data_IF_776103213017
#
_entry.id   IF_776103213017
#
_cell.length_a   1.000
_cell.length_b   1.000
_cell.length_c   1.000
_cell.angle_alpha   90.00
_cell.angle_beta   90.00
_cell.angle_gamma   90.00
#
_symmetry.space_group_name_H-M   'P 1'
#
loop_
_entity.id
_entity.type
_entity.pdbx_description
1 polymer ?
#
# COMPACT_ATOMS: atom_id res chain seq x y z
N UNK A 1 3.52 0.40 -17.72
CA UNK A 1 4.77 0.58 -16.95
C UNK A 1 5.96 1.79 -17.66
N UNK A 2 5.80 2.03 -18.59
CA UNK A 2 6.22 3.09 -19.73
C UNK A 2 6.15 4.82 -19.10
N UNK A 3 4.97 4.61 -19.38
CA UNK A 3 3.97 5.91 -18.80
C UNK A 3 4.76 6.44 -17.10
N UNK A 4 5.01 5.10 -16.28
CA UNK A 4 5.16 5.04 -14.76
C UNK A 4 6.29 5.83 -14.83
N UNK A 5 7.34 4.84 -15.43
CA UNK A 5 8.51 4.99 -15.52
C UNK A 5 8.72 6.23 -16.29
N UNK A 6 8.64 6.98 -17.22
CA UNK A 6 8.67 8.32 -17.82
C UNK A 6 8.60 9.28 -17.04
N UNK A 7 7.60 9.23 -16.00
CA UNK A 7 7.10 9.91 -15.19
C UNK A 7 7.93 10.01 -13.96
N UNK A 8 8.98 8.87 -13.82
CA UNK A 8 9.92 9.42 -12.95
C UNK A 8 9.33 8.29 -11.60
N UNK A 9 8.46 7.56 -12.08
CA UNK A 9 8.34 6.20 -10.90
C UNK A 9 9.33 4.94 -11.39
N UNK A 10 10.32 4.50 -10.39
CA UNK A 10 11.25 3.84 -10.09
C UNK A 10 10.02 2.32 -9.37
N UNK A 11 9.20 2.03 -8.54
CA UNK A 11 9.19 1.46 -7.88
C UNK A 11 7.60 0.53 -8.66
N UNK A 12 7.99 -0.51 -8.63
CA UNK A 12 7.30 -1.71 -9.63
C UNK A 12 6.35 -2.77 -8.40
N UNK A 13 5.66 -2.89 -8.24
CA UNK A 13 5.32 -4.02 -6.96
C UNK A 13 4.76 -4.85 -8.30
N UNK A 14 4.83 -6.25 -8.40
CA UNK A 14 4.34 -6.85 -9.10
C UNK A 14 4.19 -8.32 -8.69
N UNK A 15 3.77 -9.51 -9.58
CA UNK A 15 4.09 -10.69 -9.47
C UNK A 15 4.70 -11.26 -10.88
N UNK A 16 4.81 -10.25 -12.26
CA UNK A 16 5.31 -11.03 -13.29
C UNK A 16 6.15 -9.43 -13.68
N UNK A 17 6.55 -9.26 -14.94
CA UNK A 17 6.35 -8.11 -16.11
C UNK A 17 7.90 -7.31 -16.37
N UNK A 18 8.35 -7.50 -17.73
CA UNK A 18 9.12 -6.94 -18.45
C UNK A 18 9.26 -5.33 -18.26
N UNK A 19 10.64 -4.60 -17.87
CA UNK A 19 10.72 -2.91 -18.48
C UNK A 19 12.03 -2.77 -19.46
N UNK A 20 11.72 -2.19 -20.78
CA UNK A 20 13.17 -2.10 -21.11
C UNK A 20 13.75 -0.87 -20.51
N UNK A 21 14.16 -0.72 -18.88
CA UNK A 21 14.79 0.01 -18.43
C UNK A 21 16.12 -0.52 -18.13
N UNK A 22 17.39 0.16 -17.40
CA UNK A 22 18.03 -0.68 -16.69
C UNK A 22 17.71 -0.72 -15.70
N UNK A 23 18.48 -2.15 -15.59
CA UNK A 23 17.58 -3.01 -13.75
C UNK A 23 18.36 -2.10 -12.85
N UNK A 24 19.36 -1.76 -12.38
CA UNK A 24 19.36 -0.59 -11.25
C UNK A 24 18.92 0.94 -11.38
N UNK A 25 17.98 0.89 -12.13
CA UNK A 25 17.24 2.46 -12.13
C UNK A 25 16.02 1.91 -11.82
N UNK A 26 15.49 0.49 -11.45
CA UNK A 26 14.07 -0.05 -11.03
C UNK A 26 14.22 -0.47 -9.74
N UNK A 27 12.80 -0.54 -9.28
CA UNK A 27 12.90 -1.20 -7.66
C UNK A 27 11.63 -1.77 -8.21
N UNK A 28 12.16 -3.41 -7.97
CA UNK A 28 11.17 -4.22 -8.35
C UNK A 28 10.78 -4.97 -6.90
N UNK A 29 9.66 -5.32 -6.77
CA UNK A 29 8.95 -5.96 -5.32
C UNK A 29 8.00 -6.75 -5.88
N UNK A 30 8.06 -8.22 -5.05
CA UNK A 30 7.00 -9.52 -5.32
C UNK A 30 6.79 -9.63 -3.87
N UNK A 31 5.81 -10.26 -3.70
CA UNK A 31 5.12 -11.03 -2.37
C UNK A 31 5.31 -12.34 -2.96
N UNK A 32 5.56 -13.37 -1.56
CA UNK A 32 5.58 -14.48 -1.58
C UNK A 32 4.04 -14.71 -0.51
N UNK A 33 3.58 -16.10 -0.80
CA UNK A 33 2.20 -16.67 0.19
C UNK A 33 3.30 -18.04 0.50
N UNK A 34 2.63 -18.53 1.74
CA UNK A 34 3.37 -19.93 2.03
C UNK A 34 2.41 -20.61 1.69
N UNK A 35 2.00 -21.43 0.66
CA UNK A 35 1.29 -22.73 0.62
C UNK A 35 1.68 -23.67 -0.44
N UNK A 36 2.46 -23.91 -0.52
CA UNK A 36 3.61 -24.91 -1.62
C UNK A 36 5.23 -24.48 -1.08
N UNK A 37 6.08 -25.68 -1.02
CA UNK A 37 7.64 -25.75 -1.03
C UNK A 37 8.10 -24.30 -1.22
N UNK A 38 9.18 -23.85 0.24
CA UNK A 38 10.13 -23.11 0.11
C UNK A 38 10.51 -22.59 -1.05
N UNK A 39 10.48 -21.28 -1.46
CA UNK A 39 11.53 -20.37 -2.82
C UNK A 39 11.14 -21.27 -4.01
N UNK A 40 10.14 -20.59 -5.12
CA UNK A 40 9.86 -21.41 -5.95
C UNK A 40 11.06 -19.63 -6.54
N UNK A 41 12.03 -20.36 -7.46
CA UNK A 41 12.91 -19.96 -8.17
C UNK A 41 12.30 -19.41 -9.42
N UNK A 42 10.55 -20.30 -9.41
CA UNK A 42 9.17 -19.92 -10.63
C UNK A 42 9.26 -17.75 -10.89
N UNK A 43 9.25 -17.43 -9.72
CA UNK A 43 8.49 -15.91 -9.84
C UNK A 43 9.77 -14.94 -10.63
N UNK A 44 11.15 -15.34 -9.58
CA UNK A 44 12.37 -14.40 -11.16
C UNK A 44 12.40 -15.36 -12.10
N UNK A 45 12.21 -16.77 -12.42
CA UNK A 45 12.31 -17.22 -13.90
C UNK A 45 10.71 -16.30 -14.42
N UNK A 46 10.05 -16.35 -14.21
CA UNK A 46 8.29 -15.48 -14.68
C UNK A 46 8.74 -14.35 -14.92
N UNK A 47 9.62 -13.60 -13.88
CA UNK A 47 10.03 -11.41 -14.15
C UNK A 47 11.27 -11.71 -14.84
N UNK A 48 11.62 -12.66 -14.95
CA UNK A 48 13.12 -12.69 -16.49
C UNK A 48 14.44 -11.63 -15.37
N UNK A 49 14.25 -12.23 -14.09
CA UNK A 49 15.25 -11.54 -13.36
C UNK A 49 15.81 -12.36 -12.56
N UNK A 50 17.52 -11.80 -12.30
CA UNK A 50 18.10 -12.43 -10.94
C UNK A 50 18.21 -12.32 -9.61
N UNK A 51 17.44 -11.25 -9.70
CA UNK A 51 16.96 -10.70 -8.44
C UNK A 51 15.77 -9.47 -8.23
N UNK A 52 14.80 -9.74 -7.41
CA UNK A 52 13.65 -8.17 -7.11
C UNK A 52 14.52 -7.34 -5.51
N UNK A 53 14.68 -6.25 -5.52
CA UNK A 53 14.70 -5.25 -4.59
C UNK A 53 14.41 -5.53 -3.39
N UNK A 54 12.90 -5.77 -2.99
CA UNK A 54 12.30 -6.28 -2.30
C UNK A 54 11.06 -7.62 -2.14
N UNK A 55 11.77 -8.25 -1.58
CA UNK A 55 10.71 -9.43 -0.97
C UNK A 55 9.97 -9.39 -0.28
N UNK A 56 8.44 -9.45 -0.07
CA UNK A 56 7.45 -9.26 0.79
C UNK A 56 7.09 -10.97 0.89
N UNK A 57 6.74 -10.67 2.49
CA UNK A 57 5.94 -11.55 3.08
C UNK A 57 4.47 -11.55 2.73
N UNK A 58 3.25 -12.00 2.26
CA UNK A 58 2.12 -11.45 1.61
C UNK A 58 0.84 -11.13 2.70
N UNK A 59 1.22 -12.11 3.89
CA UNK A 59 -0.01 -12.36 5.01
C UNK A 59 1.31 -13.04 6.02
N UNK A 60 0.85 -12.76 7.27
CA UNK A 60 1.49 -13.61 8.29
C UNK A 60 1.08 -15.38 7.89
N UNK A 61 1.84 -15.91 8.70
CA UNK A 61 1.41 -17.44 8.10
C UNK A 61 1.44 -18.25 9.80
N UNK A 62 0.29 -18.35 10.19
CA UNK A 62 0.55 -19.11 11.29
C UNK A 62 0.77 -20.52 11.46
N UNK A 63 0.89 -21.40 10.31
CA UNK A 63 1.82 -22.79 10.53
C UNK A 63 2.96 -22.35 10.27
N UNK A 64 4.01 -21.94 10.09
CA UNK A 64 5.22 -21.00 10.07
C UNK A 64 5.95 -20.63 11.25
N UNK A 65 6.63 -21.33 12.24
CA UNK A 65 7.43 -20.21 13.27
C UNK A 65 7.77 -18.93 12.39
N UNK A 66 8.02 -17.97 13.43
CA UNK A 66 8.59 -16.90 13.57
C UNK A 66 10.40 -16.70 12.61
N UNK A 67 11.00 -17.88 13.52
CA UNK A 67 12.16 -17.82 13.08
C UNK A 67 12.69 -18.41 11.46
N UNK A 68 11.89 -19.86 11.13
CA UNK A 68 12.31 -20.21 9.84
C UNK A 68 11.70 -19.33 8.89
N UNK A 69 10.71 -18.23 9.02
CA UNK A 69 10.19 -17.03 8.24
C UNK A 69 11.49 -15.94 7.92
N UNK A 70 12.45 -15.98 8.74
CA UNK A 70 13.40 -15.03 8.89
C UNK A 70 14.37 -15.63 8.66
N UNK A 71 14.83 -16.70 8.72
CA UNK A 71 15.98 -17.42 8.35
C UNK A 71 16.08 -17.91 6.77
N UNK A 72 14.43 -18.19 6.26
CA UNK A 72 13.96 -18.35 4.94
C UNK A 72 14.46 -16.81 3.97
N UNK A 73 13.88 -15.58 4.87
CA UNK A 73 14.13 -14.74 3.60
C UNK A 73 15.57 -13.71 4.07
N UNK A 74 16.53 -13.99 5.19
CA UNK A 74 17.83 -13.97 5.50
C UNK A 74 18.47 -14.81 4.39
N UNK A 75 18.27 -15.96 4.16
CA UNK A 75 18.79 -16.88 2.89
C UNK A 75 18.63 -16.52 1.41
N UNK A 76 17.89 -15.53 1.22
CA UNK A 76 17.42 -15.39 -0.27
C UNK A 76 18.60 -14.28 -0.15
N UNK A 77 18.45 -13.73 0.43
CA UNK A 77 19.31 -12.16 0.53
C UNK A 77 20.66 -12.81 0.27
N UNK A 78 21.28 -13.57 1.34
CA UNK A 78 22.74 -13.84 1.28
C UNK A 78 22.41 -14.88 -0.58
N UNK A 79 21.62 -15.51 -0.39
CA UNK A 79 21.67 -15.85 -2.45
C UNK A 79 21.69 -14.96 -3.44
N UNK A 80 21.54 -13.59 -3.29
CA UNK A 80 21.36 -12.40 -3.89
C UNK A 80 19.94 -12.68 -4.94
N UNK A 81 19.08 -13.62 -4.51
CA UNK A 81 17.61 -13.66 -4.61
C UNK A 81 16.64 -12.09 -4.77
N UNK A 82 17.26 -11.59 -3.28
CA UNK A 82 16.49 -10.36 -3.37
C UNK A 82 18.02 -9.22 -2.67
N UNK A 83 17.38 -8.26 -2.63
CA UNK A 83 18.33 -6.93 -1.70
C UNK A 83 17.59 -6.80 -0.42
N UNK A 84 16.47 -7.03 -0.01
CA UNK A 84 15.90 -6.88 0.86
C UNK A 84 14.16 -7.63 1.65
N UNK A 85 13.91 -7.26 2.67
CA UNK A 85 12.65 -8.24 2.61
C UNK A 85 11.75 -7.55 3.44
N UNK A 86 10.19 -7.71 3.38
CA UNK A 86 9.71 -6.77 3.80
C UNK A 86 8.22 -7.37 4.40
N UNK A 87 7.17 -7.51 5.10
CA UNK A 87 6.17 -7.99 5.77
C UNK A 87 4.82 -6.85 4.88
N UNK A 88 4.20 -7.72 4.70
CA UNK A 88 2.49 -7.16 4.29
C UNK A 88 1.46 -7.96 5.19
N UNK A 89 0.56 -6.52 5.45
CA UNK A 89 -0.52 -7.31 6.42
C UNK A 89 -0.46 -7.77 7.84
N UNK A 90 1.18 -7.72 8.43
CA UNK A 90 1.26 -8.40 9.54
C UNK A 90 0.98 -7.05 10.16
N UNK A 91 0.46 -7.55 11.85
CA UNK A 91 0.25 -6.42 12.89
C UNK A 91 1.54 -6.28 13.38
N UNK A 92 1.76 -4.98 14.44
CA UNK A 92 3.12 -4.45 14.59
C UNK A 92 3.71 -5.22 15.56
N UNK A 93 2.79 -6.25 16.32
CA UNK A 93 3.14 -7.01 17.21
C UNK A 93 4.15 -8.45 16.49
N UNK A 94 4.07 -8.79 15.35
CA UNK A 94 4.49 -10.31 14.40
C UNK A 94 5.77 -9.33 13.99
N UNK A 95 5.64 -7.53 13.49
CA UNK A 95 6.91 -7.14 12.70
C UNK A 95 8.22 -6.96 13.55
N UNK A 96 7.56 -7.03 14.98
CA UNK A 96 8.98 -6.62 16.15
C UNK A 96 8.83 -7.65 16.28
N UNK A 97 8.25 -9.24 16.67
CA UNK A 97 8.77 -10.53 16.66
C UNK A 97 10.01 -10.85 15.72
N UNK A 98 9.85 -10.47 14.31
CA UNK A 98 10.37 -10.78 13.29
C UNK A 98 11.99 -9.75 13.56
N UNK A 99 11.64 -8.35 13.77
CA UNK A 99 13.01 -7.67 14.31
C UNK A 99 13.62 -8.23 15.48
N UNK A 100 13.01 -8.87 16.04
CA UNK A 100 13.76 -9.86 17.72
C UNK A 100 14.33 -11.08 17.50
N UNK A 101 13.68 -12.19 16.16
CA UNK A 101 14.51 -13.10 16.09
C UNK A 101 15.45 -12.75 15.04
N UNK A 102 15.34 -11.46 14.47
CA UNK A 102 16.56 -11.53 13.65
C UNK A 102 17.74 -10.78 14.50
N UNK A 103 17.27 -10.24 15.68
CA UNK A 103 18.73 -9.41 16.26
C UNK A 103 19.08 -10.87 17.57
N UNK A 104 18.33 -11.73 17.66
CA UNK A 104 18.32 -13.00 18.46
C UNK A 104 19.69 -13.93 17.39
N UNK A 105 19.36 -13.78 16.30
CA UNK A 105 20.10 -14.98 15.64
C UNK A 105 20.74 -14.48 14.60
N UNK A 106 21.25 -12.99 14.78
CA UNK A 106 21.66 -12.45 13.85
C UNK A 106 21.46 -12.31 12.24
N UNK A 107 20.38 -12.41 11.92
CA UNK A 107 19.48 -12.47 10.84
C UNK A 107 19.33 -11.22 10.17
N UNK A 108 19.05 -11.26 9.18
CA UNK A 108 18.36 -10.16 8.65
C UNK A 108 16.76 -9.43 8.78
N UNK A 109 16.80 -8.19 9.34
CA UNK A 109 15.32 -7.69 9.50
C UNK A 109 14.62 -7.63 8.85
N UNK A 110 13.14 -6.96 8.53
CA UNK A 110 12.31 -6.46 7.32
C UNK A 110 12.53 -4.85 7.56
N UNK A 111 12.91 -4.42 6.36
CA UNK A 111 12.99 -3.02 5.88
C UNK A 111 11.49 -2.40 5.89
N UNK A 112 10.55 -3.22 5.42
CA UNK A 112 9.03 -2.38 5.10
C UNK A 112 7.93 -3.44 5.61
N UNK A 113 6.70 -2.18 5.83
CA UNK A 113 5.81 -3.14 5.79
C UNK A 113 5.25 -2.53 4.97
N UNK A 114 3.81 -3.34 4.20
CA UNK A 114 3.26 -2.84 3.36
C UNK A 114 1.35 -3.21 3.62
N UNK A 115 1.04 -1.71 4.11
CA UNK A 115 -0.33 -1.68 4.56
C UNK A 115 -1.03 -0.70 3.88
N UNK A 116 -2.80 -1.21 4.02
CA UNK A 116 -3.68 -0.62 3.34
C UNK A 116 -3.96 0.71 3.98
N UNK A 117 -3.82 1.92 3.41
CA UNK A 117 -3.96 2.80 3.92
C UNK A 117 -4.97 3.71 2.72
N UNK A 118 -5.65 4.46 3.27
CA UNK A 118 -6.95 5.48 2.50
C UNK A 118 -8.01 6.20 3.34
N UNK A 119 -8.57 6.88 3.32
CA UNK A 119 -9.66 7.69 3.92
C UNK A 119 -10.17 6.94 5.29
N UNK A 120 -10.46 5.83 4.53
CA UNK A 120 -11.37 4.40 5.29
C UNK A 120 -10.84 3.83 6.11
N UNK A 121 -9.28 3.68 5.79
CA UNK A 121 -8.71 2.70 6.58
C UNK A 121 -7.14 3.12 7.06
N UNK A 122 -7.12 3.63 8.64
CA UNK A 122 -6.08 4.69 8.38
C UNK A 122 -5.11 4.25 9.65
N UNK A 123 -5.81 3.60 10.90
CA UNK A 123 -5.19 3.41 11.92
C UNK A 123 -3.94 2.94 11.83
N UNK A 124 -3.66 1.75 11.61
CA UNK A 124 -2.40 0.68 11.36
C UNK A 124 -1.46 2.25 10.93
N UNK A 125 -1.09 2.52 10.03
CA UNK A 125 -0.56 3.47 8.94
C UNK A 125 -0.27 4.30 10.22
N UNK A 126 -1.42 5.56 10.44
CA UNK A 126 -1.44 6.98 11.09
C UNK A 126 -1.14 6.89 12.83
N UNK A 127 -0.98 5.43 13.13
CA UNK A 127 -0.68 5.31 15.04
C UNK A 127 0.28 4.12 14.95
N UNK A 128 0.61 3.17 14.26
CA UNK A 128 1.52 1.63 14.61
C UNK A 128 2.65 1.83 13.79
N UNK A 129 2.65 2.36 12.68
CA UNK A 129 3.74 2.32 11.50
C UNK A 129 5.03 2.86 12.11
N UNK A 130 4.25 4.55 12.24
CA UNK A 130 5.24 5.78 13.15
C UNK A 130 6.27 5.23 13.90
N UNK A 131 5.76 4.32 15.17
CA UNK A 131 6.08 3.66 16.58
C UNK A 131 7.23 2.62 15.64
N UNK A 132 6.79 1.97 14.67
CA UNK A 132 7.50 0.58 14.57
C UNK A 132 8.80 1.55 13.59
N UNK A 133 8.56 2.14 12.65
CA UNK A 133 9.77 3.06 12.10
C UNK A 133 10.69 3.78 13.40
N UNK A 134 10.32 4.40 14.41
CA UNK A 134 11.64 5.07 15.51
C UNK A 134 11.62 3.80 16.08
N UNK A 135 11.19 3.17 16.49
CA UNK A 135 12.02 1.76 17.43
C UNK A 135 12.86 0.97 16.62
N UNK A 136 12.66 0.94 14.98
CA UNK A 136 13.15 -0.70 14.15
C UNK A 136 13.30 0.04 12.88
N UNK A 137 13.60 1.28 12.33
CA UNK A 137 13.42 1.74 11.04
C UNK A 137 12.64 1.20 10.10
N UNK A 138 11.31 0.59 10.49
CA UNK A 138 10.64 -0.20 9.26
C UNK A 138 9.73 0.78 8.75
N UNK A 139 10.08 1.16 7.35
CA UNK A 139 9.15 1.62 6.49
C UNK A 139 7.60 1.61 6.23
N UNK A 140 7.04 2.79 5.43
CA UNK A 140 5.81 2.04 5.15
C UNK A 140 5.23 2.14 3.74
N UNK A 141 4.82 1.08 3.25
CA UNK A 141 4.32 1.21 1.46
C UNK A 141 3.29 1.07 1.64
N UNK A 142 2.53 1.91 1.44
CA UNK A 142 0.79 1.82 0.94
C UNK A 142 0.33 1.04 0.20
N UNK A 143 -1.30 0.39 0.26
CA UNK A 143 -1.69 -0.25 -1.18
C UNK A 143 -3.12 0.15 -0.91
N UNK A 144 -3.68 0.30 -2.00
CA UNK A 144 -5.34 0.58 -2.38
C UNK A 144 -5.71 1.85 -2.06
N UNK A 145 -4.86 3.21 -2.38
CA UNK A 145 -5.06 4.16 -1.95
C UNK A 145 -6.30 4.81 -2.61
N UNK A 146 -7.33 3.84 -3.53
CA UNK A 146 -8.70 4.48 -3.57
C UNK A 146 -9.51 3.47 -3.64
N UNK A 147 -9.14 2.01 -2.24
CA UNK A 147 -10.35 1.83 -1.95
C UNK A 147 -10.57 0.57 -2.81
N UNK A 148 -9.79 0.11 -3.74
CA UNK A 148 -10.58 -0.60 -5.00
C UNK A 148 -11.04 0.02 -5.77
N UNK A 149 -10.80 1.41 -5.98
CA UNK A 149 -11.63 2.19 -7.03
C UNK A 149 -13.22 2.37 -5.90
N UNK A 150 -13.49 2.58 -5.28
CA UNK A 150 -14.33 2.64 -3.79
C UNK A 150 -14.18 4.55 -4.35
N UNK A 151 -13.14 5.30 -3.75
CA UNK A 151 -13.08 6.35 -4.01
C UNK A 151 -13.25 7.14 -4.65
N UNK A 152 -13.27 6.62 -5.94
CA UNK A 152 -13.52 7.60 -7.07
C UNK A 152 -14.66 8.23 -7.43
N UNK A 153 -15.71 7.81 -6.63
CA UNK A 153 -16.90 8.16 -6.88
C UNK A 153 -17.91 6.91 -7.88
N UNK A 154 -17.11 6.33 -8.51
CA UNK A 154 -18.02 5.61 -9.28
C UNK A 154 -18.95 4.55 -9.11
N UNK A 155 -19.42 4.11 -8.02
CA UNK A 155 -20.63 3.76 -7.65
C UNK A 155 -21.41 3.96 -6.82
N UNK A 156 -21.36 5.58 -6.71
CA UNK A 156 -22.81 6.20 -6.38
C UNK A 156 -24.09 5.43 -6.85
N UNK A 157 -23.96 5.27 -8.39
CA UNK A 157 -24.94 4.91 -8.73
C UNK A 157 -25.33 3.62 -9.24
N UNK A 158 -24.69 2.92 -8.65
CA UNK A 158 -25.15 1.13 -8.82
C UNK A 158 -23.10 0.78 -9.08
N UNK A 159 -23.33 -0.55 -9.19
CA UNK A 159 -21.84 -1.37 -10.01
C UNK A 159 -21.51 -1.04 -11.65
N UNK A 160 -20.96 0.11 -12.14
CA UNK A 160 -20.66 -0.37 -13.51
C UNK A 160 -20.11 -1.61 -13.70
N UNK A 161 -20.51 -1.77 -15.37
CA UNK A 161 -20.03 -3.40 -16.02
C UNK A 161 -18.45 -3.48 -16.06
N UNK A 162 -17.80 -2.31 -16.34
CA UNK A 162 -16.63 -2.32 -16.65
C UNK A 162 -15.57 -2.55 -15.22
N UNK A 163 -16.14 -2.34 -13.93
CA UNK A 163 -15.33 -2.19 -12.69
C UNK A 163 -15.29 -3.07 -12.44
N UNK A 164 -13.82 -3.25 -11.16
CA UNK A 164 -13.20 -3.74 -10.28
C UNK A 164 -14.34 -5.03 -9.98
N UNK A 165 -15.64 -4.14 -9.32
CA UNK A 165 -16.33 -4.80 -8.49
C UNK A 165 -17.67 -5.64 -9.39
N UNK A 166 -18.07 -5.23 -11.04
CA UNK A 166 -18.47 -6.67 -11.40
C UNK A 166 -17.91 -7.66 -11.69
N UNK A 167 -16.34 -7.88 -11.77
CA UNK A 167 -15.75 -9.33 -11.57
C UNK A 167 -16.46 -10.16 -11.39
N UNK A 168 -16.13 -11.61 -11.26
CA UNK A 168 -16.54 -13.06 -10.55
C UNK A 168 -15.88 -13.25 -9.71
N UNK A 169 -14.14 -12.79 -9.44
CA UNK A 169 -13.34 -13.33 -8.18
C UNK A 169 -13.37 -11.81 -7.49
N UNK A 170 -14.28 -11.33 -7.58
CA UNK A 170 -14.57 -9.74 -6.71
C UNK A 170 -15.61 -9.36 -6.24
N UNK A 171 -16.74 -10.63 -5.82
CA UNK A 171 -18.05 -10.14 -5.20
C UNK A 171 -18.16 -10.06 -4.00
N UNK A 172 -16.83 -10.25 -2.91
CA UNK A 172 -16.85 -9.97 -1.50
C UNK A 172 -16.69 -7.90 -1.98
N UNK A 173 -16.48 -7.83 -2.96
CA UNK A 173 -16.24 -5.76 -3.09
C UNK A 173 -17.58 -5.51 -3.56
N UNK A 174 -18.11 -5.72 -4.25
CA UNK A 174 -19.52 -5.86 -5.07
C UNK A 174 -19.96 -5.95 -3.05
N UNK A 175 -20.45 -7.03 -2.47
CA UNK A 175 -21.58 -7.02 -1.13
C UNK A 175 -20.93 -5.90 -0.49
N UNK A 176 -19.55 -5.47 -0.08
CA UNK A 176 -18.75 -4.09 1.04
C UNK A 176 -19.51 -3.17 0.29
N UNK A 177 -19.58 -2.65 -1.13
CA UNK A 177 -19.97 -1.43 -2.39
C UNK A 177 -21.85 -1.12 -1.29
N UNK A 178 -22.74 -2.15 -1.55
CA UNK A 178 -23.94 -2.07 -1.41
C UNK A 178 -24.16 -2.58 -0.04
N UNK A 179 -23.19 -2.89 0.88
CA UNK A 179 -23.46 -2.38 2.31
C UNK A 179 -23.58 -1.03 2.98
N UNK A 180 -24.06 -1.20 4.33
CA UNK A 180 -24.96 0.15 4.93
C UNK A 180 -23.52 1.22 4.87
N UNK A 181 -22.71 0.11 5.63
CA UNK A 181 -21.43 0.67 5.46
C UNK A 181 -20.55 1.43 4.53
N UNK A 182 -20.97 0.88 3.12
CA UNK A 182 -20.36 0.94 1.90
C UNK A 182 -21.34 2.07 1.03
N UNK A 183 -22.78 2.55 1.49
CA UNK A 183 -23.28 3.43 1.18
C UNK A 183 -23.16 4.66 1.98
N UNK A 184 -22.76 4.88 3.55
CA UNK A 184 -22.40 6.00 4.33
C UNK A 184 -20.66 6.56 3.36
N UNK A 185 -19.66 4.93 3.27
CA UNK A 185 -18.63 5.78 2.88
C UNK A 185 -19.07 6.38 1.68
N UNK A 186 -20.00 6.36 0.63
CA UNK A 186 -20.33 6.90 -0.93
C UNK A 186 -21.05 7.82 -0.44
N UNK A 187 -21.92 8.23 1.00
CA UNK A 187 -22.30 9.64 0.99
C UNK A 187 -21.31 10.63 1.95
N UNK A 188 -19.94 10.33 2.24
CA UNK A 188 -18.93 11.36 2.53
C UNK A 188 -17.51 11.60 1.40
N UNK A 189 -18.22 10.28 0.19
CA UNK A 189 -17.70 10.47 -0.94
C UNK A 189 -17.84 11.61 -1.43
N UNK A 190 -19.31 12.09 -1.51
CA UNK A 190 -20.02 13.37 -1.96
C UNK A 190 -19.46 14.72 -1.25
N UNK A 191 -19.55 14.79 0.31
CA UNK A 191 -19.10 15.83 0.57
C UNK A 191 -17.36 15.94 0.19
N UNK A 192 -16.90 15.06 0.11
CA UNK A 192 -15.42 15.11 -0.62
C UNK A 192 -15.32 15.36 -1.35
N UNK A 193 -15.91 15.50 -2.71
CA UNK A 193 -15.70 15.95 -3.67
C UNK A 193 -16.10 17.26 -4.06
N UNK A 194 -17.14 17.63 -3.48
CA UNK A 194 -16.77 19.54 -2.91
C UNK A 194 -15.47 20.11 -2.54
N UNK A 195 -14.99 19.27 -1.83
CA UNK A 195 -12.70 19.75 -1.59
C UNK A 195 -12.39 19.59 -2.48
N UNK A 196 -12.41 18.49 -3.31
CA UNK A 196 -11.88 18.34 -4.28
C UNK A 196 -12.29 19.67 -5.63
N UNK A 197 -13.27 19.73 -6.09
CA UNK A 197 -13.88 20.55 -6.49
C UNK A 197 -13.38 21.90 -6.57
N UNK A 198 -13.22 22.84 -5.22
CA UNK A 198 -12.50 23.65 -4.56
C UNK A 198 -11.07 23.84 -4.66
N UNK A 199 -10.44 23.19 -4.48
CA UNK A 199 -8.94 22.67 -5.12
C UNK A 199 -8.39 22.59 -6.57
N UNK A 200 -9.67 22.00 -6.93
CA UNK A 200 -9.53 22.02 -8.85
C UNK A 200 -8.78 20.62 -8.85
N UNK A 201 -9.24 19.79 -8.26
CA UNK A 201 -8.65 18.06 -8.50
C UNK A 201 -10.19 17.38 -8.75
N UNK A 202 -9.30 16.27 -9.19
CA UNK A 202 -10.23 15.49 -8.93
C UNK A 202 -10.09 14.07 -7.69
N UNK A 203 -11.68 13.49 -7.37
CA UNK A 203 -11.39 13.04 -6.18
C UNK A 203 -10.33 11.77 -6.12
N UNK A 204 -10.11 11.06 -6.95
CA UNK A 204 -8.96 10.22 -7.02
C UNK A 204 -7.31 11.36 -6.74
N UNK A 205 -7.44 12.16 -7.27
CA UNK A 205 -6.32 12.98 -6.72
C UNK A 205 -6.11 13.60 -5.28
N UNK A 206 -6.77 13.85 -4.93
CA UNK A 206 -7.30 14.26 -3.60
C UNK A 206 -7.37 13.33 -2.65
N UNK A 207 -7.53 12.11 -2.72
CA UNK A 207 -7.24 10.77 -2.03
C UNK A 207 -5.72 10.45 -1.92
N UNK A 208 -5.44 10.02 -3.40
CA UNK A 208 -3.55 9.97 -3.83
C UNK A 208 -2.54 11.13 -2.61
N UNK A 209 -2.77 12.28 -3.28
CA UNK A 209 -2.56 13.21 -2.33
C UNK A 209 -2.44 13.45 -1.17
N UNK A 210 -3.76 12.92 -0.11
CA UNK A 210 -3.79 13.01 0.79
C UNK A 210 -3.21 11.95 1.83
N UNK A 211 -3.14 10.95 1.29
CA UNK A 211 -1.99 9.42 1.76
C UNK A 211 -0.65 9.69 1.64
N UNK A 212 -0.08 10.75 0.26
CA UNK A 212 0.93 11.37 0.72
C UNK A 212 1.62 12.49 1.18
N UNK A 213 0.74 12.96 2.45
CA UNK A 213 0.59 14.02 3.30
C UNK A 213 1.30 13.48 4.50
N UNK A 214 1.35 12.32 4.71
CA UNK A 214 1.84 11.59 6.02
C UNK A 214 3.09 11.24 5.49
N UNK A 215 4.65 12.58 5.86
CA UNK A 215 5.88 12.02 5.80
C UNK A 215 6.25 10.59 5.95
N UNK A 216 5.81 9.87 6.85
CA UNK A 216 5.84 8.45 7.38
C UNK A 216 5.63 7.49 6.37
N UNK A 217 4.69 7.79 5.15
CA UNK A 217 4.72 7.16 4.54
C UNK A 217 5.75 7.33 3.17
N UNK A 218 6.39 6.55 3.13
CA UNK A 218 7.43 6.30 2.12
C UNK A 218 6.98 6.25 0.38
N UNK A 219 5.91 5.63 0.23
CA UNK A 219 5.38 5.28 -0.96
C UNK A 219 4.03 5.05 -0.90
N UNK A 220 3.30 5.12 -2.22
CA UNK A 220 1.89 5.02 -2.22
C UNK A 220 1.61 4.31 -3.25
N UNK A 221 1.75 2.81 -3.45
CA UNK A 221 1.28 1.84 -4.61
C UNK A 221 -0.54 1.85 -5.34
N UNK A 222 0.31 2.97 -6.46
CA UNK A 222 -1.16 3.14 -7.47
C UNK A 222 -1.53 1.89 -8.00
N UNK A 223 -2.75 1.42 -8.30
CA UNK A 223 -3.40 0.61 -9.12
C UNK A 223 -4.17 1.69 -10.51
N UNK A 224 -4.43 1.13 -11.72
CA UNK A 224 -4.85 1.64 -12.38
C UNK A 224 -5.33 0.25 -13.87
N UNK A 225 -6.58 0.83 -14.17
CA UNK A 225 -7.27 -0.40 -15.39
C UNK A 225 -6.60 0.45 -16.90
N UNK A 226 -6.56 1.49 -16.85
CA UNK A 226 -6.65 2.53 -17.81
C UNK A 226 -5.33 3.37 -17.91
N UNK A 227 -4.41 3.90 -18.78
CA UNK A 227 -3.55 5.00 -18.72
C UNK A 227 -3.80 6.41 -18.35
N UNK A 228 -5.41 6.26 -18.37
CA UNK A 228 -5.70 7.77 -18.16
C UNK A 228 -6.30 7.57 -16.62
N UNK A 229 -6.50 6.80 -16.10
CA UNK A 229 -6.37 6.63 -14.77
C UNK A 229 -5.32 6.58 -13.74
N UNK A 230 -4.02 6.36 -14.52
CA UNK A 230 -2.56 6.14 -14.38
C UNK A 230 -2.21 7.81 -14.49
N UNK A 231 -2.46 8.52 -15.34
CA UNK A 231 -2.25 9.96 -15.90
C UNK A 231 -2.69 11.41 -14.74
N UNK A 232 -3.86 10.60 -14.60
CA UNK A 232 -5.12 11.50 -13.42
C UNK A 232 -4.29 11.11 -12.01
N UNK A 233 -3.87 9.60 -11.55
CA UNK A 233 -3.66 9.64 -10.21
C UNK A 233 -1.67 10.40 -9.94
N UNK A 234 -1.13 9.82 -11.07
CA UNK A 234 -0.04 10.51 -11.26
C UNK A 234 0.14 12.44 -11.09
N UNK A 235 -1.09 12.74 -11.26
CA UNK A 235 -1.64 14.15 -11.33
C UNK A 235 -0.99 14.36 -9.71
N UNK A 236 -1.90 13.44 -8.65
CA UNK A 236 -1.83 14.10 -7.70
C UNK A 236 -0.84 14.58 -6.52
N UNK A 237 0.37 14.24 -7.25
CA UNK A 237 1.56 15.22 -6.17
C UNK A 237 1.23 16.98 -6.51
N UNK A 238 0.56 17.53 -7.69
CA UNK A 238 0.43 18.61 -8.12
C UNK A 238 -0.37 18.99 -6.82
N UNK A 239 -1.16 18.30 -6.26
CA UNK A 239 -2.17 18.71 -4.93
C UNK A 239 -1.51 18.67 -3.78
N UNK A 240 -0.55 17.81 -3.43
CA UNK A 240 0.41 17.74 -2.40
C UNK A 240 0.50 18.99 -1.50
N UNK A 241 0.82 20.22 -2.14
CA UNK A 241 0.99 21.37 -1.46
C UNK A 241 -0.21 22.07 -1.20
N UNK A 242 -1.28 21.62 -1.71
CA UNK A 242 -3.33 22.22 -0.94
C UNK A 242 -3.25 21.19 -0.02
N UNK A 243 -2.01 20.07 0.50
CA UNK A 243 -3.02 19.53 2.03
C UNK A 243 -2.55 20.15 2.95
N UNK A 244 -3.37 21.20 2.85
CA UNK A 244 -3.12 22.26 4.28
C UNK A 244 -3.55 21.77 5.71
N UNK A 245 -3.26 22.19 6.68
CA UNK A 245 -4.10 21.71 8.01
C UNK A 245 -5.35 21.89 7.82
N UNK A 246 -5.83 22.97 7.49
CA UNK A 246 -7.06 23.21 7.39
C UNK A 246 -8.24 22.35 6.50
N UNK A 247 -7.71 21.96 5.07
CA UNK A 247 -8.41 20.59 4.36
C UNK A 247 -8.17 19.25 4.98
N UNK A 248 -6.98 19.08 5.54
CA UNK A 248 -6.85 17.85 6.49
C UNK A 248 -7.66 17.96 7.37
N UNK A 249 -8.23 19.27 8.08
CA UNK A 249 -9.30 19.20 9.29
C UNK A 249 -10.91 18.89 8.69
N UNK A 250 -10.73 19.49 7.42
CA UNK A 250 -11.68 19.53 7.00
C UNK A 250 -12.12 18.11 6.73
N UNK A 251 -11.44 17.31 5.98
CA UNK A 251 -11.22 15.79 5.54
C UNK A 251 -11.41 14.90 6.79
N UNK A 252 -10.86 15.15 7.81
CA UNK A 252 -11.02 14.56 9.37
C UNK A 252 -12.42 14.59 9.57
N UNK A 253 -13.04 15.85 9.61
CA UNK A 253 -14.53 15.83 9.93
C UNK A 253 -15.84 15.60 9.34
N UNK A 254 -15.55 15.55 7.65
CA UNK A 254 -16.41 14.61 7.24
C UNK A 254 -16.44 13.09 7.22
N UNK A 255 -14.87 12.38 7.40
CA UNK A 255 -14.69 11.57 7.37
C UNK A 255 -15.03 10.79 9.01
N UNK A 256 -15.02 11.50 10.11
CA UNK A 256 -15.04 11.50 11.60
C UNK A 256 -14.38 10.16 12.01
N UNK A 257 -13.69 9.95 11.61
CA UNK A 257 -12.43 8.72 11.91
C UNK A 257 -11.24 8.81 11.91
N UNK A 258 -10.54 9.55 12.22
CA UNK A 258 -8.90 10.26 12.72
C UNK A 258 -8.86 9.39 13.99
N UNK A 259 -8.35 8.48 13.98
CA UNK A 259 -7.86 7.89 14.76
C UNK A 259 -6.91 8.24 16.04
N UNK A 260 -6.81 7.72 16.97
CA UNK A 260 -6.63 8.23 18.42
C UNK A 260 -4.79 8.24 18.08
N UNK A 261 -4.21 9.32 18.51
CA UNK A 261 -2.86 8.90 18.66
C UNK A 261 -2.25 9.01 20.41
N UNK A 262 -1.79 8.50 21.11
CA UNK A 262 -1.26 8.36 22.24
C UNK A 262 -0.61 9.86 22.62
N UNK A 263 -0.10 10.62 21.72
CA UNK A 263 0.52 12.04 21.62
C UNK A 263 -0.11 13.24 22.24
N UNK A 264 -1.48 12.91 21.73
CA UNK A 264 -2.96 14.29 21.93
C UNK A 264 -3.05 13.76 23.91
N UNK A 265 -2.61 13.05 24.57
CA UNK A 265 -2.99 12.84 26.21
C UNK A 265 -1.60 13.72 27.27
N UNK A 266 -0.76 14.10 26.20
CA UNK A 266 -0.06 15.16 27.55
C UNK A 266 -0.01 16.18 27.10
N UNK A 267 -1.19 17.15 26.23
CA UNK A 267 -0.90 18.58 25.98
C UNK A 267 -2.54 19.11 26.61
#
# INVERSE_FOLDING_TARGET
MTMAYESGVNLFDTAEVYAAGKRSSLVITTKLYWGGTVYSSGSLQRLQLEYVDVVFANRPDTNTPMEEIVRAMTYVINQGMSMYWGTSRWTAMEIMEAYSVARQFNLIPPVCEQAEYHLFQREKVEVQLPELYHKIGVGAMTWSPLACGIITGKYQNGIPETSRASMKSYQWLKEKIVSEDGRKQQAKLKELGHIAEKLGCTLPQLAVAWCLRNEGVSSVLLGSSSPEQLTENLGSIQFLPKMTSHVVSDIDHILGNKPYSKKEYRS
#
